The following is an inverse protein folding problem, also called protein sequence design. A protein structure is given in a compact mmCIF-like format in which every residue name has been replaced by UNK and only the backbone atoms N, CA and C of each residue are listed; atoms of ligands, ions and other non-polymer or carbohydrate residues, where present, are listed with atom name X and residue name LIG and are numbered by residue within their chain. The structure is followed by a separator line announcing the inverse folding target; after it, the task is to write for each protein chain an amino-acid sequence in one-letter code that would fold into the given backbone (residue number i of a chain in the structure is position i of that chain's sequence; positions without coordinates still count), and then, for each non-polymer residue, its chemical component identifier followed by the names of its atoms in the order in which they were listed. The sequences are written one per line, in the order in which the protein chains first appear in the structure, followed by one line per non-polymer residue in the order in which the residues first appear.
data_IF_578107343869
#
_entry.id   IF_578107343869
#
_cell.length_a   1.000
_cell.length_b   1.000
_cell.length_c   1.000
_cell.angle_alpha   90.00
_cell.angle_beta   90.00
_cell.angle_gamma   90.00
#
_symmetry.space_group_name_H-M   'P 1'
#
loop_
_entity.id
_entity.type
_entity.pdbx_description
1 polymer ?
#
# COMPACT_ATOMS: atom_id res chain seq x y z
N UNK A 1 24.72 -13.10 0.39
CA UNK A 1 24.15 -13.87 1.33
C UNK A 1 23.32 -13.14 2.43
N UNK A 2 22.03 -13.66 2.41
CA UNK A 2 21.25 -12.99 4.07
C UNK A 2 21.95 -13.43 5.46
N UNK A 3 21.92 -12.12 6.02
CA UNK A 3 22.56 -12.47 7.50
C UNK A 3 21.70 -13.53 8.19
N UNK A 4 22.76 -14.45 9.25
CA UNK A 4 22.28 -15.44 9.76
C UNK A 4 21.64 -15.27 11.03
N UNK A 5 22.02 -13.98 11.43
CA UNK A 5 21.85 -13.68 12.75
C UNK A 5 21.40 -11.97 12.76
N UNK A 6 20.92 -11.11 13.92
CA UNK A 6 20.13 -9.79 13.59
C UNK A 6 22.06 -8.82 13.79
N UNK A 7 22.87 -9.45 14.03
CA UNK A 7 23.85 -8.36 14.49
C UNK A 7 24.20 -7.86 12.98
N UNK A 8 24.37 -8.00 11.74
CA UNK A 8 25.01 -7.27 10.92
C UNK A 8 24.15 -6.36 10.23
N UNK A 9 22.76 -6.33 10.74
CA UNK A 9 22.01 -5.45 10.13
C UNK A 9 22.37 -4.05 10.80
N UNK A 10 22.68 -4.20 12.08
CA UNK A 10 23.42 -2.80 12.85
C UNK A 10 24.50 -2.10 12.26
N UNK A 11 25.46 -2.70 11.12
CA UNK A 11 26.35 -2.09 9.89
C UNK A 11 27.56 -1.58 11.15
N UNK A 12 27.65 -0.50 11.05
CA UNK A 12 29.01 0.02 11.78
C UNK A 12 28.62 -0.04 13.32
N UNK A 13 27.01 0.09 13.65
CA UNK A 13 26.44 0.27 15.06
C UNK A 13 26.58 -1.55 15.37
N UNK A 14 26.72 -2.17 14.75
CA UNK A 14 27.14 -3.89 15.51
C UNK A 14 26.95 -3.91 17.02
N UNK A 15 27.97 -3.23 17.81
CA UNK A 15 28.67 -3.36 19.02
C UNK A 15 27.66 -2.94 20.04
N UNK A 16 26.95 -1.70 19.76
CA UNK A 16 25.86 -0.74 20.37
C UNK A 16 24.55 -1.57 20.17
N UNK A 17 24.40 -2.34 19.02
CA UNK A 17 23.09 -2.83 18.89
C UNK A 17 22.89 -4.11 19.57
N UNK A 18 24.60 -4.71 19.70
CA UNK A 18 24.18 -6.41 20.79
C UNK A 18 24.35 -5.55 22.00
N UNK A 19 24.55 -4.73 22.29
CA UNK A 19 24.97 -4.16 24.18
C UNK A 19 23.72 -3.69 24.59
N UNK A 20 23.00 -3.06 23.55
CA UNK A 20 21.46 -2.15 23.58
C UNK A 20 20.28 -3.49 23.76
N UNK A 21 20.73 -4.30 22.96
CA UNK A 21 19.14 -5.71 23.00
C UNK A 21 19.69 -6.84 23.71
N UNK A 22 21.03 -7.03 24.27
CA UNK A 22 21.28 -8.16 25.42
C UNK A 22 21.64 -8.15 26.90
N UNK A 23 21.61 -6.71 27.54
CA UNK A 23 21.75 -6.33 28.36
C UNK A 23 20.76 -6.04 29.02
N UNK A 24 20.26 -6.21 30.42
CA UNK A 24 19.18 -5.89 31.06
C UNK A 24 18.98 -4.44 30.84
N UNK A 25 17.66 -4.15 30.65
CA UNK A 25 16.82 -2.86 30.59
C UNK A 25 16.05 -2.32 31.64
N UNK A 26 15.71 -1.07 32.16
CA UNK A 26 14.55 -0.75 33.03
C UNK A 26 13.31 -0.65 32.27
N UNK A 27 12.47 -1.60 32.54
CA UNK A 27 11.10 -1.62 32.33
C UNK A 27 10.20 -0.69 32.70
N UNK A 28 9.94 0.42 32.31
CA UNK A 28 9.47 1.66 33.00
C UNK A 28 7.86 1.51 32.60
N UNK A 29 6.67 1.57 33.89
CA UNK A 29 5.59 1.32 34.04
C UNK A 29 5.07 3.39 33.46
N UNK A 30 4.78 3.60 32.41
CA UNK A 30 4.55 4.81 32.16
C UNK A 30 2.85 5.64 32.80
N UNK A 31 2.32 4.84 33.22
CA UNK A 31 0.74 5.31 33.80
C UNK A 31 0.95 5.47 35.35
N UNK A 32 2.10 5.02 35.80
CA UNK A 32 2.49 4.80 37.68
C UNK A 32 3.40 6.29 37.39
N UNK A 33 4.06 6.71 36.34
CA UNK A 33 5.12 8.03 36.77
C UNK A 33 4.63 9.01 36.95
N UNK A 34 5.30 9.99 37.54
CA UNK A 34 4.69 11.37 37.92
C UNK A 34 5.21 12.08 36.70
N UNK A 35 4.70 13.56 36.82
CA UNK A 35 4.75 13.96 35.35
C UNK A 35 5.73 15.03 35.33
N UNK A 36 6.43 15.32 36.86
CA UNK A 36 7.66 15.76 37.20
C UNK A 36 8.80 15.24 36.52
N UNK A 37 8.83 13.56 36.65
CA UNK A 37 9.87 12.43 35.96
C UNK A 37 10.21 12.11 34.30
N UNK A 38 9.30 12.82 34.04
CA UNK A 38 9.64 13.12 32.24
C UNK A 38 10.41 13.99 31.86
N UNK A 39 11.51 14.92 32.84
CA UNK A 39 12.64 15.55 32.67
C UNK A 39 13.77 15.20 32.28
N UNK A 40 13.69 12.94 32.86
CA UNK A 40 15.09 12.43 32.47
C UNK A 40 15.91 12.33 31.37
N UNK A 41 15.01 12.14 29.88
CA UNK A 41 15.55 12.16 29.15
C UNK A 41 14.77 13.46 28.16
N UNK A 42 15.12 14.49 27.95
CA UNK A 42 14.71 15.77 27.34
C UNK A 42 14.10 15.16 25.92
N UNK A 43 14.77 14.56 25.01
CA UNK A 43 14.52 13.88 23.58
C UNK A 43 12.92 12.90 23.54
N UNK A 44 12.78 12.19 24.51
CA UNK A 44 12.18 10.66 24.34
C UNK A 44 10.54 11.31 25.10
N UNK A 45 10.44 12.15 26.14
CA UNK A 45 9.75 12.67 26.95
C UNK A 45 8.14 12.92 26.21
N UNK A 46 8.34 13.80 25.20
CA UNK A 46 7.23 14.24 24.32
C UNK A 46 6.53 13.12 23.98
N UNK A 47 7.52 12.10 23.45
CA UNK A 47 6.56 10.34 23.01
C UNK A 47 5.65 9.84 24.19
N UNK A 48 7.15 9.82 26.02
CA UNK A 48 6.58 9.33 26.76
C UNK A 48 5.11 9.63 27.94
N UNK A 49 4.99 11.04 27.60
CA UNK A 49 3.89 11.46 27.87
C UNK A 49 3.21 10.99 27.14
N UNK A 50 2.72 11.06 25.84
CA UNK A 50 1.78 10.62 24.80
C UNK A 50 1.13 9.36 24.73
N UNK A 51 2.12 9.05 25.32
CA UNK A 51 1.98 6.92 25.53
C UNK A 51 1.70 6.79 26.93
N UNK A 52 1.51 7.70 27.97
CA UNK A 52 0.94 7.45 28.92
C UNK A 52 -0.33 7.68 28.75
N UNK A 53 -0.91 8.87 28.11
CA UNK A 53 -2.28 9.41 28.02
C UNK A 53 -2.90 9.25 26.72
N UNK A 54 -2.34 7.64 25.61
CA UNK A 54 -2.64 7.22 24.83
C UNK A 54 -3.89 7.03 24.35
N UNK A 55 -4.59 5.87 25.83
CA UNK A 55 -6.14 5.03 26.41
C UNK A 55 -6.86 6.28 26.78
N UNK A 56 -6.21 8.17 27.13
CA UNK A 56 -7.40 8.53 27.51
C UNK A 56 -8.20 8.76 26.85
N UNK A 57 -9.82 9.06 27.39
CA UNK A 57 -11.06 9.16 26.65
C UNK A 57 -10.80 10.55 25.95
N UNK A 58 -10.44 11.28 26.51
CA UNK A 58 -9.89 12.44 25.77
C UNK A 58 -8.84 12.87 25.17
N UNK A 59 -8.24 12.15 24.17
CA UNK A 59 -6.61 12.31 23.82
C UNK A 59 -6.53 13.71 23.10
N UNK A 60 -7.51 14.43 22.81
CA UNK A 60 -7.25 16.04 22.33
C UNK A 60 -7.12 17.12 23.69
N UNK A 61 -7.50 16.78 24.54
CA UNK A 61 -7.33 17.24 26.18
C UNK A 61 -5.61 16.95 26.39
N UNK A 62 -5.64 15.46 26.52
CA UNK A 62 -4.03 15.26 26.85
C UNK A 62 -2.94 15.66 25.68
N UNK A 63 -3.31 16.06 24.68
CA UNK A 63 -2.09 16.73 23.78
C UNK A 63 -2.35 18.53 24.22
N UNK A 64 -3.38 19.00 23.84
CA UNK A 64 -3.32 20.07 24.93
C UNK A 64 -2.27 20.75 26.01
N UNK A 65 -2.65 19.46 26.76
CA UNK A 65 -1.65 20.01 28.11
C UNK A 65 -0.72 19.60 27.97
N UNK A 66 -0.38 18.81 27.52
CA UNK A 66 1.29 18.54 26.53
C UNK A 66 1.82 19.64 25.63
N UNK A 67 1.13 20.56 24.84
CA UNK A 67 1.53 21.44 24.51
C UNK A 67 1.57 22.79 25.36
N UNK A 68 0.71 23.29 26.60
CA UNK A 68 0.70 23.98 27.76
C UNK A 68 1.83 23.67 28.85
N UNK A 69 2.09 22.22 29.39
CA UNK A 69 3.11 21.88 30.25
C UNK A 69 4.57 21.55 29.45
N UNK A 70 4.59 21.40 28.02
CA UNK A 70 6.04 21.13 27.71
C UNK A 70 6.51 21.55 27.12
N UNK A 71 6.48 23.04 26.90
CA UNK A 71 6.48 24.24 25.51
C UNK A 71 8.32 24.05 25.42
N UNK A 72 8.84 24.24 27.15
CA UNK A 72 10.05 23.89 26.80
C UNK A 72 10.99 22.86 25.84
N UNK A 73 10.27 21.88 25.80
CA UNK A 73 10.67 20.34 25.49
C UNK A 73 10.16 20.51 23.88
N UNK A 74 9.03 21.23 23.43
CA UNK A 74 8.72 21.21 22.03
C UNK A 74 10.05 22.21 21.65
N UNK A 75 10.17 23.60 22.51
CA UNK A 75 11.16 24.28 21.64
C UNK A 75 12.20 23.31 21.27
N UNK A 76 12.99 22.63 22.37
CA UNK A 76 13.92 21.85 22.35
C UNK A 76 14.06 20.97 20.85
N UNK A 77 12.68 20.34 20.92
CA UNK A 77 12.18 19.78 19.42
C UNK A 77 12.37 20.05 18.54
N UNK A 78 12.40 21.73 18.04
CA UNK A 78 12.17 22.37 17.39
C UNK A 78 13.76 22.52 16.80
N UNK A 79 15.11 22.18 17.23
CA UNK A 79 16.14 21.79 17.01
C UNK A 79 16.65 20.84 15.78
N UNK A 80 15.82 20.06 15.87
CA UNK A 80 15.40 18.68 15.50
C UNK A 80 14.30 18.59 14.44
N UNK A 81 13.82 19.74 13.84
CA UNK A 81 12.88 19.92 12.98
C UNK A 81 11.21 18.59 13.65
N UNK A 82 11.04 19.16 14.60
CA UNK A 82 10.04 18.45 15.21
C UNK A 82 9.51 16.65 15.37
N UNK A 83 11.30 16.33 15.33
CA UNK A 83 11.21 14.66 15.10
C UNK A 83 10.10 14.04 15.71
N UNK A 84 10.04 14.40 17.55
CA UNK A 84 9.57 13.70 18.19
C UNK A 84 8.01 14.60 18.21
N UNK A 85 7.72 15.67 18.36
CA UNK A 85 6.48 15.62 18.55
C UNK A 85 5.54 15.36 16.76
N UNK A 86 5.90 15.40 15.70
CA UNK A 86 5.65 15.14 14.54
C UNK A 86 5.47 13.56 14.82
N UNK A 87 5.99 12.66 15.04
CA UNK A 87 5.45 11.13 15.56
C UNK A 87 4.68 10.83 16.43
N UNK A 88 4.44 11.46 17.27
CA UNK A 88 3.66 11.98 18.35
C UNK A 88 2.04 12.41 18.02
N UNK A 89 2.10 12.54 16.99
CA UNK A 89 1.41 13.64 16.48
C UNK A 89 0.51 13.01 15.06
N UNK A 90 1.49 12.19 14.53
CA UNK A 90 1.19 10.86 13.59
C UNK A 90 0.93 9.52 14.47
N UNK A 91 1.31 9.21 15.34
CA UNK A 91 0.66 8.28 15.76
C UNK A 91 -0.61 8.45 16.70
N UNK A 92 -0.90 9.75 17.83
CA UNK A 92 -2.13 10.09 17.81
C UNK A 92 -3.53 10.40 17.72
N UNK A 93 -3.11 10.92 16.01
CA UNK A 93 -4.00 11.15 14.67
C UNK A 93 -4.62 9.66 14.00
N UNK A 94 -4.02 8.91 14.40
CA UNK A 94 -4.28 6.89 13.98
C UNK A 94 -5.11 6.71 15.19
N UNK A 95 -5.05 7.04 15.93
CA UNK A 95 -6.34 6.78 17.67
C UNK A 95 -7.07 7.59 17.89
N UNK A 96 -6.94 8.85 17.17
CA UNK A 96 -8.39 9.47 17.16
C UNK A 96 -9.51 9.55 15.97
N UNK A 97 -10.63 10.09 16.65
CA UNK A 97 -11.65 9.20 15.40
C UNK A 97 -11.71 10.38 14.51
N UNK A 98 -12.13 9.52 13.34
CA UNK A 98 -12.27 10.40 11.72
C UNK A 98 -12.36 12.18 12.02
N UNK A 99 -13.88 12.11 12.56
CA UNK A 99 -14.25 13.31 12.84
C UNK A 99 -13.11 14.35 13.50
N UNK A 100 -11.94 14.16 14.49
CA UNK A 100 -11.89 14.86 15.41
C UNK A 100 -10.37 15.45 14.73
N UNK A 101 -10.07 14.98 13.48
CA UNK A 101 -8.91 15.33 13.04
C UNK A 101 -8.54 16.68 12.07
N UNK A 102 -9.80 17.06 11.90
CA UNK A 102 -9.98 18.71 11.86
C UNK A 102 -9.65 19.44 13.35
N UNK A 103 -10.01 19.15 14.41
CA UNK A 103 -9.34 19.71 15.74
C UNK A 103 -8.34 19.44 16.44
N UNK A 104 -7.88 18.55 15.54
CA UNK A 104 -5.88 18.13 16.51
C UNK A 104 -5.77 19.09 15.26
N UNK A 105 -5.82 19.48 13.76
CA UNK A 105 -4.64 20.11 12.89
C UNK A 105 -4.88 21.77 13.57
N UNK A 106 -6.20 22.20 14.07
CA UNK A 106 -6.32 23.70 14.44
C UNK A 106 -5.70 23.92 15.97
N UNK A 107 -5.79 22.30 16.65
CA UNK A 107 -4.83 22.53 18.32
C UNK A 107 -3.32 22.76 17.75
N UNK A 108 -2.68 22.27 16.69
CA UNK A 108 -1.58 22.57 16.44
C UNK A 108 -1.16 23.86 15.61
N UNK A 109 -2.54 24.38 15.11
CA UNK A 109 -2.05 25.40 14.80
C UNK A 109 -1.79 26.78 15.38
N UNK A 110 -2.90 26.58 16.52
CA UNK A 110 -3.04 27.29 17.66
C UNK A 110 -2.25 27.57 18.82
N UNK A 111 -1.53 26.17 19.18
CA UNK A 111 -0.43 26.18 19.97
C UNK A 111 0.82 26.27 19.49
N UNK A 112 1.30 26.56 18.19
CA UNK A 112 2.39 27.04 17.23
C UNK A 112 2.67 28.21 16.24
N UNK A 113 3.73 28.47 16.45
CA UNK A 113 3.85 29.57 15.44
C UNK A 113 3.33 29.05 13.91
N UNK A 114 2.79 29.95 13.02
CA UNK A 114 2.29 29.71 11.80
C UNK A 114 3.26 29.05 11.06
N UNK A 115 4.73 29.19 10.69
CA UNK A 115 5.29 28.41 10.42
C UNK A 115 5.50 26.70 10.94
N UNK A 116 5.98 26.99 12.40
CA UNK A 116 6.65 25.66 13.06
C UNK A 116 4.96 24.78 12.75
N UNK A 117 3.88 24.85 13.47
CA UNK A 117 2.61 24.94 12.89
C UNK A 117 2.40 23.96 11.41
N UNK A 118 2.75 24.66 10.61
CA UNK A 118 2.94 24.14 8.88
C UNK A 118 4.08 22.86 8.71
N UNK A 119 4.93 23.29 8.94
CA UNK A 119 6.14 22.30 9.02
C UNK A 119 6.02 20.94 10.08
N UNK A 120 5.46 21.26 10.94
CA UNK A 120 4.93 19.97 11.91
C UNK A 120 3.67 19.08 10.73
N UNK A 121 3.04 19.82 10.54
CA UNK A 121 1.69 19.55 9.52
C UNK A 121 2.11 18.96 8.32
N UNK A 122 2.99 19.48 8.09
CA UNK A 122 4.11 19.25 6.70
C UNK A 122 4.72 17.61 6.74
N UNK A 123 5.21 17.37 8.01
CA UNK A 123 5.91 16.43 8.36
C UNK A 123 4.87 14.86 8.80
N UNK A 124 3.88 15.54 9.13
CA UNK A 124 2.95 14.36 9.21
C UNK A 124 2.01 13.32 7.94
N UNK A 125 2.10 14.66 6.87
CA UNK A 125 1.56 14.74 5.81
C UNK A 125 2.46 13.68 4.67
N UNK A 126 3.77 13.79 4.97
CA UNK A 126 4.69 13.28 4.14
C UNK A 126 5.49 11.66 4.48
N UNK A 127 4.78 11.41 6.11
CA UNK A 127 4.75 10.37 6.42
C UNK A 127 3.61 9.69 5.94
N UNK A 128 2.83 10.20 6.07
CA UNK A 128 1.48 9.55 5.26
C UNK A 128 1.68 9.03 3.78
N UNK A 129 2.13 10.04 2.74
CA UNK A 129 2.62 9.86 1.25
C UNK A 129 3.21 8.68 1.83
N UNK A 130 4.55 8.77 2.32
CA UNK A 130 5.10 7.31 2.72
C UNK A 130 4.77 6.04 2.93
N UNK A 131 4.18 6.10 4.18
CA UNK A 131 2.82 5.46 4.29
C UNK A 131 2.07 4.57 3.34
N UNK A 132 1.36 5.31 2.35
CA UNK A 132 0.37 5.07 1.74
C UNK A 132 1.21 4.94 0.45
N UNK A 133 2.22 5.10 0.17
CA UNK A 133 2.69 4.58 -1.40
C UNK A 133 2.92 3.24 -1.47
N UNK A 134 2.55 2.25 -0.48
CA UNK A 134 2.41 0.68 -0.76
C UNK A 134 1.51 0.30 -1.02
N UNK A 135 0.06 0.77 -0.79
CA UNK A 135 -1.42 0.01 -0.74
C UNK A 135 -1.66 0.30 -2.17
N UNK A 136 -1.02 1.75 -2.93
CA UNK A 136 -1.75 1.75 -4.14
C UNK A 136 -1.26 1.40 -4.92
N UNK A 137 0.65 1.04 -5.17
CA UNK A 137 1.00 0.71 -6.24
C UNK A 137 0.42 -0.92 -5.86
N UNK A 138 0.11 -1.36 -4.83
CA UNK A 138 -0.49 -3.00 -5.14
C UNK A 138 -1.53 -3.20 -5.42
N UNK A 139 -2.59 -2.36 -5.00
CA UNK A 139 -3.62 -2.31 -5.69
C UNK A 139 -3.80 -1.96 -7.30
N UNK A 140 -2.91 -0.84 -7.80
CA UNK A 140 -2.87 -0.48 -9.29
C UNK A 140 -2.01 -2.05 -9.70
N UNK A 141 -0.61 -2.73 -9.53
CA UNK A 141 -0.40 -3.47 -10.11
C UNK A 141 -1.29 -4.95 -9.91
N UNK A 142 -2.27 -5.30 -8.90
CA UNK A 142 -3.01 -6.46 -8.79
C UNK A 142 -4.38 -6.50 -9.96
N UNK A 143 -5.12 -5.04 -9.63
CA UNK A 143 -6.26 -4.74 -10.60
C UNK A 143 -5.17 -4.68 -12.21
N UNK A 144 -4.29 -4.61 -12.70
CA UNK A 144 -3.39 -4.48 -14.40
C UNK A 144 -2.89 -6.19 -14.43
N UNK A 145 -3.10 -6.89 -13.54
CA UNK A 145 -2.54 -8.15 -13.49
C UNK A 145 -3.98 -9.22 -13.60
N UNK A 146 -5.00 -9.01 -12.83
CA UNK A 146 -6.16 -9.73 -13.05
C UNK A 146 -6.40 -8.83 -14.59
N UNK A 147 -6.85 -7.93 -14.90
CA UNK A 147 -7.07 -7.31 -16.46
C UNK A 147 -6.03 -8.18 -17.39
N UNK A 148 -5.03 -7.93 -16.97
CA UNK A 148 -4.09 -9.15 -18.10
C UNK A 148 -4.42 -10.54 -18.19
N UNK A 149 -4.89 -11.10 -17.16
CA UNK A 149 -5.00 -12.36 -17.51
C UNK A 149 -6.16 -12.93 -17.95
N UNK A 150 -7.51 -12.38 -17.91
CA UNK A 150 -8.94 -12.20 -17.97
C UNK A 150 -8.64 -11.74 -19.71
N UNK A 151 -8.08 -10.42 -20.00
CA UNK A 151 -8.27 -10.39 -21.61
C UNK A 151 -7.38 -11.47 -22.47
N UNK A 152 -6.53 -12.17 -21.67
CA UNK A 152 -5.69 -13.00 -22.00
C UNK A 152 -6.36 -14.40 -22.87
N UNK A 153 -7.05 -14.68 -21.62
CA UNK A 153 -7.85 -16.01 -21.53
C UNK A 153 -8.69 -15.96 -22.18
N UNK A 154 -9.78 -14.73 -22.68
CA UNK A 154 -10.68 -14.46 -23.32
C UNK A 154 -10.66 -14.84 -24.81
N UNK A 155 -9.57 -13.98 -25.13
CA UNK A 155 -8.48 -13.77 -26.30
C UNK A 155 -7.91 -15.22 -26.76
N UNK A 156 -7.35 -16.22 -25.93
CA UNK A 156 -7.39 -17.42 -25.90
C UNK A 156 -8.20 -18.35 -26.55
N UNK A 157 -9.01 -18.30 -25.69
CA UNK A 157 -10.20 -18.88 -26.13
C UNK A 157 -11.10 -18.53 -27.29
N UNK A 158 -11.25 -17.42 -27.29
CA UNK A 158 -12.37 -17.34 -28.93
C UNK A 158 -11.37 -17.28 -29.88
N UNK A 159 -9.89 -17.25 -29.98
CA UNK A 159 -8.79 -17.66 -30.89
C UNK A 159 -9.03 -19.28 -31.29
N UNK A 160 -8.59 -20.04 -30.29
CA UNK A 160 -9.01 -21.69 -30.14
C UNK A 160 -10.18 -21.94 -30.31
N UNK A 161 -11.49 -21.31 -30.59
CA UNK A 161 -12.89 -21.68 -31.15
C UNK A 161 -12.73 -21.53 -32.26
N UNK A 162 -12.02 -20.48 -32.77
CA UNK A 162 -12.64 -20.07 -33.96
C UNK A 162 -11.35 -21.25 -34.90
N UNK A 163 -10.00 -21.25 -34.79
CA UNK A 163 -9.42 -22.25 -35.15
C UNK A 163 -9.95 -23.54 -35.02
N UNK A 164 -10.56 -24.33 -33.81
CA UNK A 164 -11.23 -25.47 -34.11
C UNK A 164 -12.42 -25.85 -35.08
N UNK A 165 -13.82 -24.72 -34.98
CA UNK A 165 -14.10 -24.52 -36.32
C UNK A 165 -13.74 -24.51 -37.44
N UNK A 166 -12.78 -24.18 -38.24
CA UNK A 166 -11.79 -23.74 -39.36
C UNK A 166 -11.36 -24.83 -39.41
N UNK A 167 -10.81 -25.76 -38.51
CA UNK A 167 -10.27 -27.29 -38.29
C UNK A 167 -11.18 -28.30 -38.79
N UNK A 168 -12.50 -28.25 -38.37
CA UNK A 168 -13.48 -28.83 -38.56
C UNK A 168 -14.06 -28.68 -40.21
N UNK A 169 -14.24 -27.59 -40.56
CA UNK A 169 -14.48 -27.20 -42.10
C UNK A 169 -13.28 -28.02 -43.37
N UNK A 170 -12.30 -27.87 -42.81
CA UNK A 170 -11.00 -27.97 -43.25
C UNK A 170 -11.19 -29.56 -43.77
N UNK A 171 -11.52 -30.54 -42.38
CA UNK A 171 -11.84 -31.94 -42.50
C UNK A 171 -12.91 -32.64 -43.42
N UNK A 172 -14.31 -31.47 -42.96
CA UNK A 172 -15.53 -31.83 -43.82
C UNK A 172 -15.21 -31.68 -45.47
N UNK A 173 -14.74 -30.66 -45.41
CA UNK A 173 -14.10 -30.42 -47.30
C UNK A 173 -13.31 -31.65 -47.71
N UNK A 174 -12.56 -31.97 -47.00
CA UNK A 174 -11.53 -33.25 -47.05
C UNK A 174 -12.01 -34.31 -47.38
N UNK A 175 -13.89 -34.79 -46.93
CA UNK A 175 -14.08 -35.54 -46.97
C UNK A 175 -15.71 -35.88 -48.01
N UNK A 176 -15.10 -34.76 -48.84
CA UNK A 176 -15.94 -34.33 -49.84
C UNK A 176 -17.59 -34.38 -50.26
N UNK A 177 -16.99 -33.21 -48.70
CA UNK A 177 -18.88 -33.35 -48.35
C UNK A 177 -19.35 -32.04 -48.82
N UNK A 178 -20.65 -31.76 -49.12
CA UNK A 178 -21.60 -30.80 -50.15
C UNK A 178 -21.03 -29.37 -49.36
N UNK A 179 -20.17 -28.25 -50.34
CA UNK A 179 -20.33 -26.98 -49.83
C UNK A 179 -21.76 -26.36 -48.85
N UNK A 180 -22.62 -26.64 -49.65
CA UNK A 180 -23.94 -25.96 -48.44
C UNK A 180 -24.61 -26.58 -47.87
N UNK A 181 -24.18 -27.96 -47.55
CA UNK A 181 -24.23 -28.51 -46.28
C UNK A 181 -23.51 -28.64 -44.84
N UNK A 182 -21.74 -27.96 -45.39
CA UNK A 182 -21.24 -27.45 -44.51
C UNK A 182 -20.90 -26.42 -44.08
N UNK A 183 -21.65 -24.88 -45.04
CA UNK A 183 -21.86 -23.83 -44.71
C UNK A 183 -23.24 -23.62 -43.39
N UNK A 184 -24.15 -24.56 -43.80
CA UNK A 184 -25.38 -25.12 -42.72
C UNK A 184 -24.75 -25.47 -41.57
N UNK A 185 -23.84 -26.55 -41.11
CA UNK A 185 -23.42 -26.96 -40.15
C UNK A 185 -22.39 -26.01 -39.23
N UNK A 186 -21.50 -25.31 -40.20
CA UNK A 186 -20.99 -24.40 -39.75
C UNK A 186 -21.25 -23.30 -39.31
N UNK A 187 -22.52 -22.98 -39.72
CA UNK A 187 -23.17 -21.73 -39.59
C UNK A 187 -22.63 -20.22 -40.21
N UNK A 188 -21.46 -20.86 -41.79
CA UNK A 188 -20.81 -19.85 -42.47
C UNK A 188 -21.55 -19.49 -43.64
N UNK A 189 -21.48 -18.41 -44.41
CA UNK A 189 -21.84 -18.56 -46.20
C UNK A 189 -20.94 -19.64 -46.88
N UNK A 190 -21.62 -20.12 -47.72
CA UNK A 190 -21.12 -20.98 -48.81
C UNK A 190 -19.86 -20.36 -48.91
N UNK A 191 -19.77 -18.86 -49.58
CA UNK A 191 -18.77 -18.33 -49.48
C UNK A 191 -17.63 -18.22 -49.08
N UNK A 192 -17.93 -18.04 -47.87
CA UNK A 192 -17.07 -18.07 -47.13
C UNK A 192 -15.80 -19.59 -46.61
N UNK A 193 -16.89 -21.14 -47.05
CA UNK A 193 -16.03 -22.25 -46.98
C UNK A 193 -15.36 -22.43 -48.33
N UNK A 194 -15.90 -21.60 -49.60
CA UNK A 194 -15.39 -21.71 -50.54
C UNK A 194 -13.70 -20.79 -50.56
N UNK A 195 -13.93 -19.54 -49.29
CA UNK A 195 -12.43 -19.52 -49.25
C UNK A 195 -11.72 -19.93 -48.45
N UNK A 196 -12.30 -20.84 -47.55
CA UNK A 196 -10.84 -21.48 -46.55
C UNK A 196 -11.02 -22.32 -47.61
N UNK A 197 -11.13 -23.46 -48.61
CA UNK A 197 -10.90 -24.49 -49.09
C UNK A 197 -9.92 -23.81 -50.35
N UNK A 198 -9.97 -22.55 -50.68
CA UNK A 198 -8.66 -22.41 -51.22
C UNK A 198 -7.70 -21.68 -50.67
N UNK A 199 -7.87 -21.07 -49.28
CA UNK A 199 -6.82 -20.99 -48.79
C UNK A 199 -5.82 -22.44 -47.88
N UNK A 200 -6.73 -23.09 -47.96
CA UNK A 200 -6.09 -24.21 -47.65
C UNK A 200 -5.86 -25.53 -48.68
N UNK A 201 -5.95 -25.13 -50.61
CA UNK A 201 -5.65 -25.63 -51.37
C UNK A 201 -6.09 -26.28 -51.65
N UNK A 202 -7.45 -26.86 -51.08
CA UNK A 202 -8.22 -28.25 -51.35
C UNK A 202 -8.88 -28.44 -52.93
N UNK A 203 -8.50 -29.33 -53.49
CA UNK A 203 -9.11 -29.60 -54.43
C UNK A 203 -11.02 -30.43 -54.57
N UNK A 204 -11.92 -29.55 -54.62
CA UNK A 204 -13.49 -30.33 -54.56
C UNK A 204 -13.86 -30.03 -56.21
N UNK A 205 -14.83 -31.32 -56.14
CA UNK A 205 -15.36 -31.14 -57.16
C UNK A 205 -17.05 -31.00 -56.62
N UNK A 206 -17.30 -29.59 -57.27
CA UNK A 206 -18.78 -29.25 -57.09
C UNK A 206 -19.71 -30.25 -58.67
N UNK A 207 -20.39 -31.44 -57.73
CA UNK A 207 -21.57 -31.78 -58.60
C UNK A 207 -22.59 -30.87 -58.70
#
# INVERSE_FOLDING_TARGET
DAPRNLWPLFGDSEKMGKELLTNDFEVVDLYSMQNDEFARDQAASIMEYMLKHIRDRDLLKALEDLFDSFSELIDADRKYHFIYLSHSLCYIRTMLPKGKQKQLYNLVMEKLSTNDGEEVMQSIADFEREKWKVPWVQEGIEKGIEKGIEKGIEKGIEKGKEEEKHEIVINMLNKNLDVNLIAEVAGKKPNEILKIAKEAKIKFHSK
#
